data_IF_464546608228
#
_entry.id   IF_464546608228
#
_cell.length_a   1.000
_cell.length_b   1.000
_cell.length_c   1.000
_cell.angle_alpha   90.00
_cell.angle_beta   90.00
_cell.angle_gamma   90.00
#
_symmetry.space_group_name_H-M   'P 1'
#
loop_
_entity.id
_entity.type
_entity.pdbx_description
1 polymer ?
#
# COMPACT_ATOMS: atom_id res chain seq x y z
N UNK A 1 41.51 -51.91 25.32
CA UNK A 1 41.98 -51.27 24.64
C UNK A 1 41.03 -50.76 24.01
N UNK A 2 40.53 -49.26 24.59
CA UNK A 2 39.50 -48.45 23.29
C UNK A 2 40.08 -47.57 22.74
N UNK A 3 39.84 -47.05 21.84
CA UNK A 3 40.73 -45.76 20.80
C UNK A 3 39.87 -44.85 21.57
N UNK A 4 40.35 -43.61 21.34
CA UNK A 4 39.47 -42.16 21.41
C UNK A 4 39.12 -41.78 20.23
N UNK A 5 37.94 -41.02 20.17
CA UNK A 5 37.20 -40.46 19.06
C UNK A 5 38.13 -38.90 18.93
N UNK A 6 38.66 -38.83 17.89
CA UNK A 6 39.18 -37.61 17.41
C UNK A 6 37.89 -36.71 17.21
N UNK A 7 37.38 -35.83 17.95
CA UNK A 7 36.74 -34.58 17.51
C UNK A 7 37.58 -33.38 15.99
N UNK A 8 36.81 -33.68 14.84
CA UNK A 8 37.41 -32.70 14.41
C UNK A 8 36.50 -31.19 14.85
N UNK A 9 37.19 -29.97 14.94
CA UNK A 9 36.08 -29.05 15.17
C UNK A 9 35.99 -28.61 13.42
N UNK A 10 35.18 -28.07 12.79
CA UNK A 10 34.48 -27.55 12.04
C UNK A 10 35.04 -25.73 12.33
N UNK A 11 35.43 -24.64 11.64
CA UNK A 11 35.77 -23.74 11.78
C UNK A 11 34.32 -23.08 11.79
N UNK A 12 34.79 -22.01 12.93
CA UNK A 12 33.25 -21.06 12.48
C UNK A 12 33.83 -19.99 11.73
N UNK A 13 32.87 -19.61 10.89
CA UNK A 13 32.79 -18.66 10.21
C UNK A 13 32.46 -17.12 11.05
N UNK A 14 33.09 -16.34 10.75
CA UNK A 14 32.58 -14.83 11.04
C UNK A 14 31.11 -15.04 11.32
N UNK A 15 30.25 -14.16 12.26
CA UNK A 15 29.27 -13.93 12.39
C UNK A 15 29.13 -12.97 10.94
N UNK A 16 28.19 -12.86 9.97
CA UNK A 16 27.23 -12.29 9.20
C UNK A 16 27.07 -10.85 9.67
N UNK A 17 26.88 -9.98 9.90
CA UNK A 17 26.00 -8.87 10.30
C UNK A 17 24.41 -8.68 10.59
N UNK A 18 24.10 -9.25 9.33
CA UNK A 18 22.96 -9.17 8.22
C UNK A 18 22.33 -10.44 9.35
N UNK A 19 23.05 -11.56 9.79
CA UNK A 19 22.27 -12.94 9.70
C UNK A 19 22.34 -12.88 12.01
N UNK A 20 22.93 -12.12 12.27
CA UNK A 20 22.60 -11.60 13.83
C UNK A 20 21.30 -11.40 14.57
N UNK A 21 20.32 -9.91 13.36
CA UNK A 21 19.46 -9.98 13.88
C UNK A 21 18.00 -10.85 13.56
N UNK A 22 18.46 -11.73 12.49
CA UNK A 22 17.38 -13.06 12.36
C UNK A 22 17.86 -13.96 13.72
N UNK A 23 19.18 -14.22 13.86
CA UNK A 23 19.43 -15.35 14.79
C UNK A 23 18.64 -14.75 15.75
N UNK A 24 19.22 -13.37 16.82
CA UNK A 24 18.11 -13.25 17.84
C UNK A 24 16.76 -13.04 17.80
N UNK A 25 15.88 -12.96 16.47
CA UNK A 25 14.59 -12.90 16.33
C UNK A 25 14.04 -14.37 16.52
N UNK A 26 14.79 -15.34 16.08
CA UNK A 26 14.44 -16.88 16.13
C UNK A 26 15.24 -17.44 18.41
N UNK A 27 15.73 -16.64 18.12
CA UNK A 27 16.03 -17.54 20.02
C UNK A 27 14.88 -16.20 20.87
N UNK A 28 14.59 -15.64 20.49
CA UNK A 28 13.41 -14.95 21.10
C UNK A 28 12.05 -15.80 20.59
N UNK A 29 11.83 -16.42 19.25
CA UNK A 29 10.36 -17.51 19.04
C UNK A 29 10.79 -18.72 19.56
N UNK A 30 11.87 -19.43 20.36
CA UNK A 30 11.94 -20.48 20.81
C UNK A 30 11.65 -20.59 21.66
N UNK A 31 12.00 -19.39 22.96
CA UNK A 31 11.58 -19.68 24.00
C UNK A 31 9.59 -19.37 24.05
N UNK A 32 9.23 -18.62 23.27
CA UNK A 32 7.78 -18.63 22.93
C UNK A 32 6.75 -19.32 22.74
N UNK A 33 7.59 -20.71 22.11
CA UNK A 33 6.39 -21.62 22.04
C UNK A 33 5.33 -21.18 20.48
N UNK A 34 4.83 -22.32 20.03
CA UNK A 34 3.68 -21.93 18.84
C UNK A 34 2.88 -20.64 18.56
N UNK A 35 3.28 -20.11 17.29
CA UNK A 35 2.65 -18.73 17.28
C UNK A 35 1.51 -19.66 16.38
N UNK A 36 -0.09 -18.63 17.14
CA UNK A 36 -1.41 -18.86 16.85
C UNK A 36 -1.64 -18.23 15.42
N UNK A 37 -2.48 -18.91 14.41
CA UNK A 37 -3.03 -18.07 13.17
C UNK A 37 -3.93 -16.89 13.20
N UNK A 38 -4.08 -16.45 14.61
CA UNK A 38 -4.58 -15.14 15.41
C UNK A 38 -3.28 -13.94 15.06
N UNK A 39 -2.39 -14.34 15.75
CA UNK A 39 -0.85 -14.02 15.49
C UNK A 39 -0.47 -12.95 14.23
N UNK A 40 -0.39 -14.28 14.06
CA UNK A 40 0.07 -14.33 12.03
C UNK A 40 -1.30 -12.76 11.31
N UNK A 41 -2.50 -13.01 12.06
CA UNK A 41 -3.38 -12.30 10.97
C UNK A 41 -3.14 -10.65 12.02
N UNK A 42 -3.16 -10.56 13.12
CA UNK A 42 -2.55 -9.53 13.91
C UNK A 42 -1.54 -8.69 13.51
N UNK A 43 -0.38 -9.55 13.11
CA UNK A 43 0.97 -9.02 12.47
C UNK A 43 0.87 -8.49 11.20
N UNK A 44 0.30 -9.22 10.29
CA UNK A 44 -0.19 -8.61 8.71
C UNK A 44 -0.81 -7.30 8.92
N UNK A 45 -2.08 -7.06 9.67
CA UNK A 45 -2.79 -5.74 9.71
C UNK A 45 -1.76 -4.88 10.29
N UNK A 46 -0.78 -4.88 11.72
CA UNK A 46 -0.09 -3.96 12.24
C UNK A 46 1.11 -3.45 11.44
N UNK A 47 1.77 -4.53 10.58
CA UNK A 47 2.93 -4.66 9.25
C UNK A 47 2.11 -3.49 8.53
N UNK A 48 1.04 -3.85 7.81
CA UNK A 48 0.36 -3.01 6.48
C UNK A 48 -0.38 -1.75 6.61
N UNK A 49 -0.84 -1.95 8.21
CA UNK A 49 -1.21 -0.34 8.73
C UNK A 49 0.29 0.85 9.13
N UNK A 50 1.40 0.45 9.61
CA UNK A 50 2.56 0.61 8.97
C UNK A 50 2.58 1.33 7.96
N UNK A 51 2.74 0.38 7.02
CA UNK A 51 2.69 0.76 5.31
C UNK A 51 1.93 1.89 4.53
N UNK A 52 0.78 1.87 5.52
CA UNK A 52 -0.20 2.73 4.73
C UNK A 52 -0.32 3.98 5.55
N UNK A 53 0.31 3.93 6.79
CA UNK A 53 0.50 5.24 7.35
C UNK A 53 1.48 5.72 6.80
N UNK A 54 2.77 5.33 6.53
CA UNK A 54 3.82 6.15 5.94
C UNK A 54 3.69 6.75 4.41
N UNK A 55 2.62 5.62 3.84
CA UNK A 55 2.38 6.01 2.06
C UNK A 55 1.51 7.28 2.52
N UNK A 56 0.18 7.19 3.38
CA UNK A 56 -0.50 8.52 3.65
C UNK A 56 0.16 9.57 4.38
N UNK A 57 1.12 9.91 5.11
CA UNK A 57 2.05 11.05 5.55
C UNK A 57 2.63 11.44 4.38
N UNK A 58 2.83 10.87 3.43
CA UNK A 58 3.48 11.28 1.93
C UNK A 58 2.63 12.10 1.10
N UNK A 59 1.51 11.53 0.90
CA UNK A 59 0.70 11.78 0.68
C UNK A 59 -0.17 13.10 0.77
N UNK A 60 -0.90 13.00 2.26
CA UNK A 60 -1.51 14.21 2.83
C UNK A 60 -0.26 15.41 2.02
N UNK A 61 0.96 15.24 2.76
CA UNK A 61 2.07 16.26 2.45
C UNK A 61 2.16 16.89 1.02
N UNK A 62 2.00 15.65 0.52
CA UNK A 62 2.23 15.96 -1.18
C UNK A 62 1.12 17.15 -1.45
N UNK A 63 -0.09 17.27 -1.28
CA UNK A 63 -1.48 18.42 -0.83
C UNK A 63 -0.71 19.44 -0.57
N UNK A 64 -0.53 19.82 0.93
CA UNK A 64 -0.38 20.63 1.58
C UNK A 64 0.85 21.03 1.96
N UNK A 65 1.81 20.42 1.81
CA UNK A 65 3.00 20.88 2.42
C UNK A 65 3.86 21.09 0.87
N UNK A 66 3.94 20.53 0.34
CA UNK A 66 4.79 20.24 -1.13
C UNK A 66 5.01 21.23 -1.85
N UNK A 67 3.98 21.86 -2.52
CA UNK A 67 3.61 22.67 -3.59
C UNK A 67 4.47 24.30 -3.00
N UNK A 68 3.85 24.06 -1.42
CA UNK A 68 4.50 25.49 -1.04
C UNK A 68 6.18 25.19 -0.12
N UNK A 69 6.73 23.89 -0.16
CA UNK A 69 7.71 24.08 0.50
C UNK A 69 9.07 24.08 -0.65
N UNK A 70 8.41 23.05 -1.33
CA UNK A 70 9.52 22.53 -2.54
C UNK A 70 9.41 22.95 -4.42
N UNK A 71 8.33 23.45 -4.13
CA UNK A 71 7.58 24.12 -5.19
C UNK A 71 7.38 25.42 -5.12
N UNK A 72 8.03 26.11 -4.82
CA UNK A 72 7.69 27.63 -4.29
C UNK A 72 7.73 28.73 -5.76
N UNK A 73 8.11 28.42 -7.01
CA UNK A 73 8.54 28.80 -7.94
C UNK A 73 7.33 28.94 -8.66
N UNK A 74 6.57 27.63 -8.74
CA UNK A 74 4.80 27.54 -9.65
C UNK A 74 3.47 27.92 -8.50
N UNK A 75 2.45 28.57 -9.35
CA UNK A 75 1.64 28.94 -8.42
C UNK A 75 0.78 27.34 -8.16
N UNK A 76 -0.15 28.04 -6.99
CA UNK A 76 -0.46 26.39 -6.27
C UNK A 76 -1.21 25.54 -6.92
N UNK A 77 -1.88 25.23 -8.12
CA UNK A 77 -1.87 24.12 -9.22
C UNK A 77 -1.06 23.74 -9.66
N UNK A 78 0.18 24.28 -9.92
CA UNK A 78 1.00 23.55 -10.73
C UNK A 78 2.26 22.97 -9.46
N UNK A 79 2.17 24.07 -8.70
CA UNK A 79 2.71 23.49 -7.67
C UNK A 79 2.32 21.63 -7.21
N UNK A 80 0.75 21.59 -6.79
CA UNK A 80 0.06 20.47 -6.40
C UNK A 80 0.36 19.06 -7.60
N UNK A 81 0.56 19.78 -8.51
CA UNK A 81 0.82 18.99 -9.51
C UNK A 81 2.04 18.20 -9.72
N UNK A 82 3.24 19.19 -9.68
CA UNK A 82 4.42 18.83 -9.54
C UNK A 82 4.96 18.03 -8.69
N UNK A 83 3.92 18.31 -7.17
CA UNK A 83 3.76 17.09 -6.00
C UNK A 83 3.71 16.02 -6.58
N UNK A 84 2.14 15.84 -7.05
CA UNK A 84 1.66 14.53 -7.60
C UNK A 84 2.81 13.63 -8.47
N UNK A 85 3.37 14.55 -9.28
CA UNK A 85 4.57 13.80 -10.59
C UNK A 85 5.71 12.83 -9.49
N UNK A 86 5.88 13.46 -8.40
CA UNK A 86 7.24 13.18 -7.74
C UNK A 86 6.34 11.88 -6.71
N UNK A 87 5.26 12.40 -5.97
CA UNK A 87 4.51 11.15 -5.83
C UNK A 87 4.20 10.09 -6.30
N UNK A 88 4.22 10.18 -7.91
CA UNK A 88 3.49 8.81 -8.36
C UNK A 88 5.24 7.95 -9.18
N UNK A 89 6.18 8.33 -8.31
CA UNK A 89 7.64 8.19 -8.60
C UNK A 89 7.95 7.08 -7.90
N UNK A 90 7.40 6.51 -6.84
CA UNK A 90 7.14 5.67 -5.93
C UNK A 90 6.32 4.11 -6.03
N UNK A 91 5.41 4.27 -7.71
CA UNK A 91 4.47 3.30 -7.65
C UNK A 91 5.32 2.80 -9.11
N UNK A 92 6.10 3.89 -9.71
CA UNK A 92 6.93 3.95 -11.24
C UNK A 92 8.13 2.70 -10.32
N UNK A 93 8.85 3.02 -9.54
CA UNK A 93 9.86 2.20 -8.78
C UNK A 93 9.54 1.07 -8.11
N UNK A 94 8.87 0.89 -7.69
CA UNK A 94 8.30 -0.02 -6.76
C UNK A 94 8.23 -1.52 -7.62
N UNK A 95 7.46 -1.68 -8.86
CA UNK A 95 7.94 -3.61 -9.59
C UNK A 95 9.55 -3.70 -9.55
N UNK A 96 10.07 -2.38 -9.66
CA UNK A 96 11.90 -2.52 -10.15
C UNK A 96 11.94 -2.88 -8.75
N UNK A 97 12.25 -2.01 -7.50
CA UNK A 97 12.22 -3.29 -6.13
C UNK A 97 11.54 -4.41 -5.93
N UNK A 98 10.53 -5.13 -6.63
CA UNK A 98 10.27 -6.43 -6.68
C UNK A 98 11.10 -7.16 -7.44
N UNK A 99 11.78 -6.72 -8.23
CA UNK A 99 12.62 -7.58 -8.95
C UNK A 99 14.10 -7.01 -8.18
N UNK A 100 14.53 -6.17 -7.68
CA UNK A 100 15.60 -6.46 -7.29
C UNK A 100 15.44 -7.22 -5.49
N UNK A 101 14.56 -6.83 -4.93
CA UNK A 101 14.75 -7.62 -3.67
C UNK A 101 13.98 -8.80 -3.51
N UNK A 102 13.47 -9.85 -4.47
CA UNK A 102 13.35 -11.28 -4.65
C UNK A 102 14.86 -11.71 -5.66
N UNK A 103 15.59 -10.61 -6.37
CA UNK A 103 16.67 -11.42 -6.37
C UNK A 103 17.60 -11.84 -5.07
N UNK A 104 18.02 -10.54 -4.42
CA UNK A 104 18.60 -10.82 -2.83
C UNK A 104 17.20 -11.88 -2.17
N UNK A 105 16.13 -12.18 -2.16
CA UNK A 105 15.74 -13.45 -1.29
C UNK A 105 15.72 -14.80 -2.01
N UNK A 106 16.24 -14.52 -2.83
CA UNK A 106 16.70 -16.06 -3.98
C UNK A 106 18.46 -16.80 -3.72
N UNK A 107 19.29 -15.78 -3.73
CA UNK A 107 20.49 -15.73 -3.33
C UNK A 107 21.08 -15.39 -1.90
N UNK A 108 20.34 -14.95 -1.01
CA UNK A 108 20.60 -14.39 0.38
C UNK A 108 19.58 -15.01 1.09
N UNK A 109 18.62 -14.39 1.76
CA UNK A 109 17.47 -14.91 2.63
C UNK A 109 16.04 -14.02 2.78
N UNK A 110 14.90 -14.55 3.22
CA UNK A 110 14.04 -13.53 3.02
C UNK A 110 14.01 -12.81 4.38
N UNK A 111 14.82 -12.89 5.37
CA UNK A 111 15.21 -12.05 6.44
C UNK A 111 15.83 -10.91 5.53
N UNK A 112 17.16 -11.06 5.39
CA UNK A 112 17.76 -10.82 4.78
C UNK A 112 17.08 -9.39 3.91
N UNK A 113 16.10 -9.56 2.77
CA UNK A 113 15.59 -8.89 2.08
C UNK A 113 14.39 -7.85 2.80
N UNK A 114 14.13 -8.74 3.64
CA UNK A 114 12.79 -7.86 4.43
C UNK A 114 13.97 -6.43 5.07
N UNK A 115 15.02 -7.15 5.88
CA UNK A 115 15.90 -6.01 6.73
C UNK A 115 16.08 -5.17 5.73
N UNK A 116 16.67 -5.09 4.54
CA UNK A 116 17.18 -3.85 3.73
C UNK A 116 16.06 -3.31 3.29
N UNK A 117 14.78 -3.75 3.02
CA UNK A 117 13.99 -3.00 2.31
C UNK A 117 13.14 -2.63 3.65
N UNK A 118 12.98 -2.91 4.95
CA UNK A 118 12.47 -2.19 5.98
C UNK A 118 13.17 -0.69 6.17
N UNK A 119 14.43 -0.97 6.33
CA UNK A 119 15.80 -0.01 6.04
C UNK A 119 15.69 0.67 5.33
N UNK A 120 16.18 0.37 4.18
CA UNK A 120 15.96 1.61 2.92
C UNK A 120 14.51 2.78 2.86
N UNK A 121 13.14 1.73 3.51
CA UNK A 121 11.80 2.50 3.76
C UNK A 121 12.52 3.54 4.80
N UNK A 122 12.69 3.11 5.72
CA UNK A 122 12.58 4.11 7.27
C UNK A 122 14.02 5.23 7.12
N UNK A 123 14.79 4.86 6.11
CA UNK A 123 16.06 5.85 6.30
C UNK A 123 15.55 6.60 4.80
N UNK A 124 14.84 6.48 3.84
CA UNK A 124 13.79 7.38 2.91
C UNK A 124 12.66 8.56 3.65
N UNK A 125 12.30 7.88 4.28
CA UNK A 125 11.07 8.40 5.43
C UNK A 125 12.16 9.32 6.08
N UNK A 126 12.79 9.00 6.51
CA UNK A 126 13.71 10.23 7.61
C UNK A 126 14.28 11.28 6.60
N UNK A 127 15.25 10.41 5.77
CA UNK A 127 15.63 11.88 4.79
C UNK A 127 14.66 12.74 4.50
N UNK A 128 13.44 12.12 4.30
CA UNK A 128 12.05 13.24 4.06
C UNK A 128 12.17 14.68 4.78
N UNK A 129 12.19 13.85 5.81
CA UNK A 129 11.93 14.55 7.35
C UNK A 129 12.77 16.01 8.34
N UNK A 130 14.54 14.96 7.15
CA UNK A 130 15.18 16.22 7.67
C UNK A 130 15.91 16.52 6.42
N UNK A 131 15.39 16.93 5.04
CA UNK A 131 15.10 17.49 3.57
C UNK A 131 15.07 18.93 3.79
N UNK A 132 16.19 19.79 3.50
CA UNK A 132 16.02 21.19 3.81
C UNK A 132 15.00 21.88 2.34
N UNK A 133 14.50 22.59 2.60
CA UNK A 133 13.39 22.92 1.83
C UNK A 133 13.99 23.54 0.61
N UNK A 134 13.38 23.61 -0.79
CA UNK A 134 13.67 24.59 -1.63
C UNK A 134 14.56 25.64 -1.74
N UNK A 135 13.84 26.89 -0.30
CA UNK A 135 14.50 28.14 -0.04
C UNK A 135 16.01 28.08 0.43
N UNK A 136 16.44 26.83 0.82
CA UNK A 136 18.04 26.45 1.59
C UNK A 136 18.51 25.69 0.15
N UNK A 137 18.07 24.99 -0.68
CA UNK A 137 19.33 24.14 -1.35
C UNK A 137 18.54 24.41 -2.75
N UNK A 138 17.02 24.86 -3.21
CA UNK A 138 16.80 25.40 -4.57
C UNK A 138 16.54 23.80 -5.63
N UNK A 139 16.98 23.83 -6.70
CA UNK A 139 16.68 22.63 -7.46
C UNK A 139 17.00 20.86 -6.51
N UNK A 140 18.13 21.62 -6.28
CA UNK A 140 18.82 20.09 -5.45
C UNK A 140 17.80 19.44 -3.94
N UNK A 141 16.57 20.50 -3.84
CA UNK A 141 15.96 19.44 -2.47
C UNK A 141 15.01 18.74 -3.74
N UNK A 142 14.67 19.40 -5.10
CA UNK A 142 13.63 18.45 -5.66
C UNK A 142 14.27 17.08 -5.96
N UNK A 143 15.34 17.33 -6.60
CA UNK A 143 16.39 15.96 -7.04
C UNK A 143 16.34 15.09 -5.72
N UNK A 144 16.63 15.46 -4.54
CA UNK A 144 17.15 14.73 -3.18
C UNK A 144 15.09 14.47 -2.86
N UNK A 145 14.26 15.37 -2.85
CA UNK A 145 13.02 14.72 -2.69
C UNK A 145 12.33 13.23 -4.04
N UNK A 146 12.41 13.17 -5.09
CA UNK A 146 12.54 12.87 -6.44
C UNK A 146 13.08 11.08 -5.91
N UNK A 147 14.55 10.85 -5.44
CA UNK A 147 15.48 10.28 -5.12
C UNK A 147 15.07 9.83 -3.59
N UNK A 148 14.23 10.13 -2.94
CA UNK A 148 13.94 9.84 -1.37
C UNK A 148 12.59 8.77 -1.66
N UNK A 149 11.83 9.35 -2.62
CA UNK A 149 10.42 8.87 -3.48
C UNK A 149 10.80 7.57 -4.10
N UNK A 150 11.90 7.55 -4.75
CA UNK A 150 11.95 6.18 -5.28
C UNK A 150 12.61 5.25 -4.44
N UNK A 151 13.31 5.93 -3.26
CA UNK A 151 13.68 4.78 -2.76
C UNK A 151 12.49 4.33 -1.69
N UNK A 152 11.35 5.46 -1.40
CA UNK A 152 10.28 4.59 -0.72
C UNK A 152 9.58 3.54 -1.44
N UNK A 153 9.78 3.70 -2.95
CA UNK A 153 9.30 2.94 -3.92
C UNK A 153 9.66 1.06 -4.42
N UNK A 154 10.60 1.40 -4.29
CA UNK A 154 11.67 0.67 -4.25
C UNK A 154 12.03 -0.42 -2.94
N UNK A 155 11.78 0.36 -1.89
CA UNK A 155 11.37 -0.33 -0.65
C UNK A 155 10.09 -1.15 -0.63
N UNK A 156 9.53 -0.59 -1.30
CA UNK A 156 8.08 -0.85 -1.08
C UNK A 156 7.83 -2.38 -1.88
N UNK A 157 8.09 -2.29 -2.82
CA UNK A 157 8.64 -3.60 -3.46
C UNK A 157 9.19 -4.56 -3.17
N UNK A 158 10.27 -4.19 -2.04
CA UNK A 158 10.70 -5.50 -0.93
C UNK A 158 10.03 -5.87 0.04
N UNK A 159 9.23 -4.99 0.74
CA UNK A 159 8.46 -5.09 1.70
C UNK A 159 7.31 -6.57 1.56
N UNK A 160 7.22 -6.78 0.34
CA UNK A 160 5.64 -7.99 0.72
C UNK A 160 7.01 -9.18 0.69
N UNK A 161 6.02 -9.65 1.81
CA UNK A 161 6.62 -11.22 2.32
C UNK A 161 5.79 -12.11 2.41
N UNK A 162 4.71 -12.15 1.29
CA UNK A 162 3.95 -13.43 1.06
C UNK A 162 2.72 -13.62 2.29
N UNK A 163 2.74 -13.08 3.18
CA UNK A 163 2.13 -13.07 4.32
C UNK A 163 0.52 -13.38 3.94
N UNK A 164 -0.16 -11.83 3.01
CA UNK A 164 -1.33 -12.04 2.69
C UNK A 164 -1.95 -13.52 1.84
N UNK A 165 -1.09 -13.43 1.16
CA UNK A 165 -0.96 -14.98 0.08
C UNK A 165 -1.18 -16.33 0.92
N UNK A 166 -0.53 -16.07 2.01
CA UNK A 166 -0.28 -17.22 2.99
C UNK A 166 -1.69 -17.37 4.00
N UNK A 167 -2.25 -16.09 4.19
CA UNK A 167 -3.57 -15.98 4.61
C UNK A 167 -4.56 -16.54 3.97
N UNK A 168 -4.79 -16.19 2.67
CA UNK A 168 -5.54 -16.40 1.54
C UNK A 168 -5.35 -18.31 1.40
N UNK A 169 -4.62 -18.77 0.98
CA UNK A 169 -4.16 -19.96 1.06
C UNK A 169 -4.43 -21.10 2.37
N UNK A 170 -4.01 -20.96 3.09
CA UNK A 170 -4.16 -21.39 4.59
C UNK A 170 -6.15 -21.17 5.36
N UNK A 171 -6.86 -20.29 4.69
CA UNK A 171 -8.12 -19.98 4.78
C UNK A 171 -8.69 -21.33 4.73
N UNK A 172 -9.99 -21.33 5.68
CA UNK A 172 -10.89 -22.41 5.00
C UNK A 172 -11.95 -22.14 4.01
N UNK A 173 -12.43 -23.30 3.11
CA UNK A 173 -13.06 -22.54 2.28
C UNK A 173 -14.07 -21.82 2.03
N UNK A 174 -15.16 -22.03 3.30
CA UNK A 174 -15.66 -21.04 3.52
C UNK A 174 -15.53 -19.95 4.06
N UNK A 175 -14.28 -19.27 4.28
CA UNK A 175 -13.45 -17.96 4.58
C UNK A 175 -12.79 -17.66 4.42
N UNK A 176 -12.45 -18.01 3.29
CA UNK A 176 -11.35 -17.40 1.77
C UNK A 176 -11.94 -15.80 2.21
N UNK A 177 -13.00 -15.26 1.96
CA UNK A 177 -13.16 -13.77 1.49
C UNK A 177 -12.69 -13.34 2.91
N UNK A 178 -13.11 -13.97 4.32
CA UNK A 178 -12.63 -13.25 5.24
C UNK A 178 -11.08 -13.23 5.76
N UNK A 179 -10.50 -14.10 5.05
CA UNK A 179 -8.89 -13.76 5.31
C UNK A 179 -8.33 -13.42 4.14
N UNK A 180 -8.71 -13.13 3.20
CA UNK A 180 -8.30 -12.13 2.11
C UNK A 180 -8.58 -10.14 2.63
N UNK A 181 -9.75 -10.46 3.46
CA UNK A 181 -9.37 -9.05 3.88
C UNK A 181 -8.76 -8.30 4.94
N UNK A 182 -8.03 -9.17 5.97
CA UNK A 182 -7.26 -9.08 6.98
C UNK A 182 -6.00 -8.24 6.59
N UNK A 183 -5.52 -8.49 5.33
CA UNK A 183 -4.20 -7.19 5.05
C UNK A 183 -4.85 -5.98 4.48
N UNK A 184 -6.11 -5.47 4.25
CA UNK A 184 -6.68 -4.54 3.81
C UNK A 184 -6.96 -3.60 4.64
N UNK A 185 -7.03 -4.39 5.90
CA UNK A 185 -7.48 -3.63 6.97
C UNK A 185 -6.32 -2.40 7.45
N UNK A 186 -5.17 -2.79 6.90
CA UNK A 186 -3.91 -1.90 7.23
C UNK A 186 -4.48 -0.19 6.23
N UNK A 187 -4.84 -0.20 5.53
CA UNK A 187 -5.65 0.80 4.94
C UNK A 187 -5.92 1.96 5.50
N UNK A 188 -7.36 1.92 5.79
CA UNK A 188 -8.39 2.56 6.57
C UNK A 188 -7.42 2.97 7.88
N UNK A 189 -6.88 2.15 8.56
CA UNK A 189 -6.28 2.20 9.95
C UNK A 189 -5.28 3.33 9.60
N UNK A 190 -4.15 3.19 8.72
CA UNK A 190 -3.16 4.16 8.17
C UNK A 190 -3.51 5.72 8.16
N UNK A 191 -4.70 5.82 7.15
CA UNK A 191 -4.76 6.91 6.80
C UNK A 191 -5.63 7.68 8.03
N UNK A 192 -7.02 6.82 8.92
CA UNK A 192 -6.88 7.69 10.43
C UNK A 192 -5.85 8.07 11.49
N UNK A 193 -4.77 7.13 11.29
CA UNK A 193 -3.52 7.71 12.30
C UNK A 193 -2.93 8.71 11.29
N UNK A 194 -2.77 8.80 9.82
CA UNK A 194 -1.85 10.04 9.48
C UNK A 194 -2.96 11.28 9.41
N UNK A 195 -4.15 10.79 9.46
CA UNK A 195 -5.16 12.09 8.48
C UNK A 195 -5.36 13.18 10.38
N UNK A 196 -5.57 12.09 11.11
CA UNK A 196 -5.68 12.78 12.59
C UNK A 196 -4.51 13.47 12.90
N UNK A 197 -3.10 13.13 12.64
CA UNK A 197 -2.14 13.50 13.51
C UNK A 197 -1.72 14.84 12.44
N UNK A 198 -2.25 14.56 11.12
CA UNK A 198 -1.94 16.11 10.14
C UNK A 198 -3.26 17.15 10.74
N UNK A 199 -4.24 16.70 10.65
CA UNK A 199 -5.88 17.66 11.35
C UNK A 199 -5.22 17.77 12.64
N UNK A 200 -4.39 17.37 13.54
CA UNK A 200 -4.23 17.83 15.00
C UNK A 200 -3.50 19.13 15.05
N UNK A 201 -2.26 18.54 13.69
CA UNK A 201 -1.09 19.67 13.65
C UNK A 201 -1.57 20.83 12.91
N UNK A 202 -2.50 21.07 11.85
CA UNK A 202 -3.18 22.17 11.42
C UNK A 202 -3.74 22.89 12.69
N UNK A 203 -4.15 22.53 13.34
CA UNK A 203 -5.47 22.95 14.25
C UNK A 203 -4.89 23.65 15.73
N UNK A 204 -3.54 22.85 15.61
CA UNK A 204 -2.43 22.93 16.91
C UNK A 204 -1.68 23.96 16.39
N UNK A 205 -0.85 24.01 15.34
CA UNK A 205 0.07 25.42 15.30
C UNK A 205 -0.45 25.98 14.22
N UNK A 206 -0.11 27.49 14.20
CA UNK A 206 -0.17 28.11 12.68
C UNK A 206 0.50 28.14 11.60
N UNK A 207 -0.25 28.77 10.15
CA UNK A 207 0.06 28.06 8.95
C UNK A 207 1.81 28.12 8.87
N UNK A 208 2.17 29.15 9.68
CA UNK A 208 3.81 29.11 9.47
C UNK A 208 4.48 28.37 10.31
N UNK A 209 4.47 28.21 11.41
CA UNK A 209 5.03 26.89 12.37
C UNK A 209 4.88 25.37 11.39
N UNK A 210 3.30 25.27 11.00
CA UNK A 210 3.18 24.22 10.24
C UNK A 210 3.97 23.95 9.46
N UNK A 211 3.78 24.78 8.53
CA UNK A 211 4.84 24.96 7.00
C UNK A 211 6.32 25.10 7.13
N UNK A 212 6.80 25.57 8.16
CA UNK A 212 8.27 25.45 8.45
C UNK A 212 9.03 24.17 9.26
N UNK A 213 7.83 23.62 10.24
CA UNK A 213 8.52 22.77 10.86
C UNK A 213 7.50 21.69 11.40
N UNK A 214 6.59 21.74 11.46
CA UNK A 214 5.41 20.63 11.78
C UNK A 214 4.94 20.18 11.43
N UNK A 215 5.20 19.91 9.70
CA UNK A 215 4.60 18.89 8.65
C UNK A 215 5.75 17.57 9.02
N UNK A 216 7.27 17.63 9.66
CA UNK A 216 8.01 17.14 9.27
C UNK A 216 7.64 15.79 10.60
N UNK A 217 6.95 16.30 11.34
CA UNK A 217 6.48 15.14 12.86
C UNK A 217 5.84 14.19 11.93
N UNK A 218 4.64 13.96 11.33
CA UNK A 218 4.68 12.73 10.36
C UNK A 218 5.19 11.85 10.21
N UNK A 219 6.15 12.54 9.46
CA UNK A 219 7.37 11.50 8.98
C UNK A 219 7.96 11.10 9.90
N UNK A 220 8.99 11.52 11.55
CA UNK A 220 9.43 11.33 12.26
C UNK A 220 8.81 10.07 13.21
N UNK A 221 7.62 10.07 12.95
CA UNK A 221 6.20 9.39 13.53
C UNK A 221 6.25 8.26 12.89
N UNK A 222 6.14 8.55 11.28
CA UNK A 222 6.42 7.83 10.41
C UNK A 222 8.07 6.26 10.17
N UNK A 223 8.99 6.71 10.38
CA UNK A 223 10.05 6.46 10.96
C UNK A 223 9.85 5.39 12.01
N UNK A 224 9.70 5.84 13.37
CA UNK A 224 9.74 5.47 14.29
C UNK A 224 8.14 4.03 14.18
N UNK A 225 7.75 4.14 13.70
CA UNK A 225 6.39 2.71 13.49
C UNK A 225 7.23 2.06 12.56
N UNK A 226 7.74 2.43 11.47
CA UNK A 226 8.92 1.37 10.35
C UNK A 226 9.18 0.72 10.78
N UNK A 227 10.66 1.51 12.29
CA UNK A 227 11.40 0.67 13.09
C UNK A 227 10.42 -0.69 13.92
N UNK A 228 9.83 -0.41 14.79
CA UNK A 228 8.94 -1.04 15.36
C UNK A 228 8.34 -2.31 14.35
N UNK A 229 7.72 -1.70 13.11
CA UNK A 229 7.44 -3.17 12.02
C UNK A 229 8.06 -3.61 11.39
N UNK A 230 9.32 -3.26 11.28
CA UNK A 230 10.90 -4.03 10.91
C UNK A 230 10.71 -4.92 12.22
N UNK A 231 11.64 -5.16 13.10
CA UNK A 231 11.32 -6.20 14.86
C UNK A 231 9.87 -7.13 14.57
N UNK A 232 8.67 -6.40 14.15
CA UNK A 232 7.58 -7.53 14.74
C UNK A 232 7.72 -8.11 13.33
N UNK A 233 8.18 -8.03 12.14
CA UNK A 233 8.18 -8.38 10.74
C UNK A 233 9.10 -9.54 10.98
N UNK A 234 10.27 -9.29 11.14
CA UNK A 234 11.23 -9.89 11.57
C UNK A 234 11.20 -11.05 12.38
N UNK A 235 10.45 -10.78 13.64
CA UNK A 235 10.12 -11.76 14.49
C UNK A 235 8.91 -13.39 14.39
N UNK A 236 8.35 -12.53 12.99
CA UNK A 236 7.27 -13.49 12.01
C UNK A 236 7.89 -14.95 11.46
N UNK A 237 8.82 -13.83 10.64
CA UNK A 237 9.32 -14.20 9.03
C UNK A 237 10.41 -15.37 9.26
N UNK A 238 11.00 -14.88 10.47
CA UNK A 238 12.18 -15.99 11.47
C UNK A 238 11.81 -17.44 12.02
N UNK A 239 10.28 -17.42 12.39
CA UNK A 239 9.35 -18.71 12.85
C UNK A 239 9.86 -19.86 12.05
N UNK A 240 10.20 -21.35 12.37
CA UNK A 240 10.52 -22.25 11.62
C UNK A 240 8.82 -22.68 10.84
N UNK A 241 7.77 -22.40 11.66
CA UNK A 241 6.49 -22.90 11.17
C UNK A 241 6.38 -21.54 9.89
N UNK A 242 6.12 -20.56 9.93
CA UNK A 242 6.18 -19.83 9.09
C UNK A 242 6.94 -20.69 7.33
N UNK A 243 8.21 -20.60 7.56
CA UNK A 243 8.77 -21.16 6.54
C UNK A 243 8.10 -22.09 6.36
N UNK A 244 7.93 -23.14 6.92
CA UNK A 244 7.35 -24.57 6.52
C UNK A 244 6.32 -24.48 5.71
N UNK A 245 5.33 -23.04 6.53
CA UNK A 245 4.01 -23.13 5.60
C UNK A 245 4.19 -22.61 4.06
N UNK A 246 5.16 -21.84 4.32
CA UNK A 246 5.28 -20.87 2.67
C UNK A 246 6.00 -22.35 2.01
N UNK A 247 6.93 -22.97 2.23
CA UNK A 247 7.30 -24.55 1.18
C UNK A 247 6.41 -25.13 1.47
N UNK A 248 5.58 -25.70 2.27
CA UNK A 248 4.26 -26.10 1.89
C UNK A 248 3.18 -25.83 0.75
N UNK A 249 3.27 -24.52 1.00
CA UNK A 249 2.01 -24.02 -0.38
C UNK A 249 2.93 -23.52 -1.75
N UNK A 250 4.42 -24.04 -1.79
CA UNK A 250 5.46 -23.49 -3.02
C UNK A 250 5.40 -22.20 -3.21
N UNK A 251 5.12 -21.21 -1.84
CA UNK A 251 5.45 -19.72 -1.97
C UNK A 251 6.68 -19.24 -2.10
N UNK A 252 7.49 -19.75 -2.85
CA UNK A 252 9.18 -19.16 -3.27
C UNK A 252 8.85 -18.48 -4.69
N UNK A 253 9.81 -17.42 -4.20
CA UNK A 253 9.84 -16.26 -5.29
C UNK A 253 10.61 -17.30 -6.67
N UNK A 254 10.31 -17.15 -7.91
CA UNK A 254 10.66 -17.40 -9.16
C UNK A 254 11.11 -16.50 -10.07
N UNK A 255 11.81 -16.63 -11.06
CA UNK A 255 12.57 -15.75 -12.07
C UNK A 255 11.50 -14.85 -12.61
N UNK A 256 11.15 -13.39 -12.28
CA UNK A 256 10.43 -12.44 -12.52
C UNK A 256 10.18 -12.20 -14.22
N UNK A 257 11.23 -12.45 -15.22
CA UNK A 257 11.45 -12.87 -16.84
C UNK A 257 10.14 -13.78 -16.98
N UNK A 258 11.10 -14.85 -16.47
CA UNK A 258 10.33 -16.36 -16.90
C UNK A 258 8.58 -16.15 -16.16
N UNK A 259 8.69 -15.89 -14.96
CA UNK A 259 6.99 -15.21 -14.70
C UNK A 259 5.77 -14.60 -15.92
N UNK A 260 6.62 -13.36 -16.26
CA UNK A 260 6.34 -12.53 -17.23
C UNK A 260 6.27 -13.09 -18.12
N UNK A 261 7.32 -13.72 -18.49
CA UNK A 261 7.06 -14.64 -20.12
C UNK A 261 5.67 -15.51 -20.28
N UNK A 262 5.88 -16.48 -19.11
CA UNK A 262 4.67 -17.36 -19.54
C UNK A 262 3.56 -17.44 -18.87
N UNK A 263 3.27 -16.15 -17.83
CA UNK A 263 1.87 -16.28 -17.01
C UNK A 263 1.71 -14.21 -17.01
N UNK A 264 2.32 -13.68 -18.03
CA UNK A 264 1.78 -12.09 -18.28
C UNK A 264 0.68 -11.74 -18.57
N UNK A 265 -0.38 -12.88 -19.22
CA UNK A 265 -1.78 -12.46 -19.43
C UNK A 265 -2.59 -12.71 -18.18
N UNK A 266 -2.17 -13.59 -17.52
CA UNK A 266 -2.78 -14.00 -15.93
C UNK A 266 -2.23 -12.48 -15.23
N UNK A 267 -1.46 -11.64 -15.30
CA UNK A 267 -0.68 -11.07 -14.72
C UNK A 267 -1.88 -9.81 -15.15
N UNK A 268 -1.47 -9.12 -16.18
CA UNK A 268 -2.65 -7.89 -16.51
C UNK A 268 -3.98 -8.10 -16.13
N UNK A 269 -4.60 -9.49 -16.32
CA UNK A 269 -5.84 -9.72 -16.16
C UNK A 269 -6.28 -9.51 -14.71
N UNK A 270 -5.02 -9.93 -13.99
CA UNK A 270 -5.45 -9.97 -12.63
C UNK A 270 -4.77 -8.58 -12.01
N UNK A 271 -4.56 -7.86 -12.34
CA UNK A 271 -4.48 -6.39 -12.18
C UNK A 271 -5.52 -5.76 -12.70
N UNK A 272 -5.94 -5.65 -14.17
CA UNK A 272 -7.50 -5.35 -13.90
C UNK A 272 -8.08 -5.52 -13.60
N UNK A 273 -8.51 -6.63 -12.71
CA UNK A 273 -9.74 -7.45 -12.01
C UNK A 273 -10.00 -6.82 -10.60
N UNK A 274 -9.17 -5.56 -10.34
CA UNK A 274 -9.54 -4.74 -8.93
C UNK A 274 -9.34 -3.45 -9.60
N UNK A 275 -9.09 -2.99 -10.86
CA UNK A 275 -8.47 -1.75 -10.76
C UNK A 275 -9.85 -0.67 -10.47
N UNK A 276 -10.87 -1.04 -10.59
CA UNK A 276 -11.79 0.10 -9.74
C UNK A 276 -12.01 0.54 -8.69
N UNK A 277 -11.14 -0.37 -7.40
CA UNK A 277 -10.76 0.04 -6.71
C UNK A 277 -9.61 0.62 -6.13
N UNK A 278 -8.72 0.29 -7.32
CA UNK A 278 -7.38 0.99 -6.72
C UNK A 278 -7.12 2.62 -7.60
N UNK A 279 -8.60 2.46 -8.91
CA UNK A 279 -8.60 3.81 -9.21
C UNK A 279 -9.52 4.91 -8.16
N UNK A 280 -10.17 4.55 -8.09
CA UNK A 280 -11.37 4.66 -6.19
C UNK A 280 -10.29 5.24 -5.37
N UNK A 281 -9.01 4.26 -4.85
CA UNK A 281 -8.16 4.41 -3.53
C UNK A 281 -8.03 6.28 -3.37
N UNK A 282 -7.35 6.50 -4.65
CA UNK A 282 -6.93 8.07 -4.55
C UNK A 282 -7.44 9.06 -4.78
N UNK A 283 -9.18 8.74 -5.41
CA UNK A 283 -9.75 9.76 -5.77
C UNK A 283 -10.46 9.88 -4.29
N UNK A 284 -10.83 9.27 -3.75
CA UNK A 284 -11.53 9.28 -2.58
C UNK A 284 -10.51 10.15 -0.93
N UNK A 285 -8.77 9.81 -1.11
CA UNK A 285 -8.36 9.81 -0.28
C UNK A 285 -7.27 10.97 -0.23
N UNK A 286 -6.81 11.31 -1.50
CA UNK A 286 -5.86 12.48 -2.24
C UNK A 286 -6.62 13.16 -2.75
N UNK A 287 -7.24 12.89 -3.86
CA UNK A 287 -7.92 13.97 -5.03
C UNK A 287 -8.52 15.17 -4.42
N UNK A 288 -9.65 14.66 -3.43
CA UNK A 288 -10.76 15.70 -2.77
C UNK A 288 -9.89 16.60 -1.88
N UNK A 289 -8.51 16.19 -1.21
CA UNK A 289 -7.93 17.54 -0.07
C UNK A 289 -7.50 18.10 -1.06
N UNK A 290 -7.15 17.76 -2.08
CA UNK A 290 -6.09 18.53 -3.56
C UNK A 290 -7.10 19.62 -3.77
N UNK A 291 -8.84 19.07 -4.09
CA UNK A 291 -9.52 19.88 -5.02
C UNK A 291 -9.83 21.06 -3.53
N UNK A 292 -10.13 20.46 -2.49
CA UNK A 292 -10.83 21.70 -1.01
C UNK A 292 -9.65 22.15 -0.83
N UNK A 293 -8.62 22.18 -1.22
CA UNK A 293 -7.56 23.68 -0.70
C UNK A 293 -6.82 24.04 -1.72
N UNK A 294 -7.13 23.61 -3.16
CA UNK A 294 -6.88 24.81 -4.43
C UNK A 294 -8.57 25.36 -4.80
N UNK A 295 -9.65 25.17 -4.50
CA UNK A 295 -11.13 25.57 -4.96
C UNK A 295 -12.48 25.94 -4.07
N UNK A 296 -11.78 25.71 -2.68
CA UNK A 296 -13.28 25.67 -1.32
C UNK A 296 -12.42 26.65 -0.71
N UNK A 297 -13.30 27.37 0.13
CA UNK A 297 -12.92 28.00 1.26
C UNK A 297 -13.33 27.43 2.73
N UNK A 298 -13.07 26.15 2.72
CA UNK A 298 -13.74 25.09 3.33
C UNK A 298 -12.31 24.92 4.48
N UNK A 299 -12.11 24.82 5.81
CA UNK A 299 -11.26 24.47 7.02
C UNK A 299 -10.48 22.97 5.90
N UNK A 300 -9.16 22.77 5.73
CA UNK A 300 -8.60 21.88 5.27
C UNK A 300 -8.58 20.71 6.62
N UNK A 301 -8.57 21.33 7.90
CA UNK A 301 -8.20 20.18 8.99
C UNK A 301 -10.30 19.93 9.43
N UNK A 302 -10.91 20.52 9.40
CA UNK A 302 -12.39 20.00 8.93
C UNK A 302 -12.72 19.02 7.99
N UNK A 303 -12.14 19.32 6.91
CA UNK A 303 -12.26 18.12 5.88
C UNK A 303 -11.73 16.81 6.04
N UNK A 304 -10.22 16.84 6.50
CA UNK A 304 -9.53 16.20 6.75
C UNK A 304 -10.65 14.91 7.92
N UNK A 305 -11.16 15.67 8.97
CA UNK A 305 -11.69 15.33 9.78
C UNK A 305 -13.17 14.35 9.23
N UNK A 306 -13.76 14.80 8.10
CA UNK A 306 -14.98 14.14 7.63
C UNK A 306 -14.65 12.63 6.96
N UNK A 307 -12.73 13.26 6.29
CA UNK A 307 -12.06 11.50 5.87
C UNK A 307 -11.78 10.75 6.79
N UNK A 308 -11.25 11.47 7.84
CA UNK A 308 -10.60 10.17 8.78
C UNK A 308 -12.52 9.47 9.20
N UNK A 309 -13.75 10.25 9.53
CA UNK A 309 -15.21 9.57 9.08
C UNK A 309 -15.38 8.54 8.28
N UNK A 310 -14.82 8.90 6.98
CA UNK A 310 -15.00 7.58 5.96
C UNK A 310 -14.26 7.01 6.07
N UNK A 311 -12.44 6.47 6.26
CA UNK A 311 -12.01 5.81 6.71
C UNK A 311 -12.72 5.01 7.58
N UNK A 312 -13.22 5.39 8.64
CA UNK A 312 -13.80 4.68 9.85
C UNK A 312 -15.04 3.89 9.28
N UNK A 313 -15.76 4.18 8.11
CA UNK A 313 -16.96 3.50 7.44
C UNK A 313 -15.95 2.71 6.13
N UNK A 314 -15.28 3.00 5.57
CA UNK A 314 -13.73 1.95 4.80
C UNK A 314 -13.57 0.73 5.79
N UNK A 315 -13.23 1.03 6.87
CA UNK A 315 -12.72 0.45 7.95
C UNK A 315 -13.99 -0.96 8.21
N UNK A 316 -15.23 -0.54 8.50
CA UNK A 316 -16.53 -1.38 8.87
C UNK A 316 -16.56 -2.08 7.27
N UNK A 317 -16.53 -1.62 5.83
CA UNK A 317 -16.69 -1.74 4.73
C UNK A 317 -15.56 -3.08 4.33
N UNK A 318 -14.36 -2.96 5.31
CA UNK A 318 -13.21 -3.86 4.31
C UNK A 318 -13.61 -4.97 5.24
N UNK A 319 -14.44 -5.17 6.55
CA UNK A 319 -14.72 -6.21 7.69
C UNK A 319 -16.04 -6.88 6.87
N UNK A 320 -16.78 -6.45 6.55
CA UNK A 320 -18.35 -6.54 5.58
C UNK A 320 -18.12 -7.01 4.16
N UNK A 321 -17.07 -6.67 3.35
CA UNK A 321 -16.45 -6.86 2.54
C UNK A 321 -16.26 -8.91 2.35
N UNK A 322 -15.36 -9.41 3.04
CA UNK A 322 -15.45 -10.45 3.77
C UNK A 322 -16.21 -11.53 3.67
N UNK A 323 -17.25 -11.01 4.54
CA UNK A 323 -18.36 -11.50 4.68
C UNK A 323 -19.39 -11.76 3.08
N UNK A 324 -19.35 -10.86 3.04
CA UNK A 324 -20.55 -10.88 1.67
C UNK A 324 -19.34 -11.74 0.37
N UNK A 325 -18.11 -11.72 0.01
CA UNK A 325 -17.12 -12.67 -0.25
C UNK A 325 -17.30 -13.97 0.05
N UNK A 326 -17.45 -14.24 1.11
CA UNK A 326 -17.77 -15.60 1.10
C UNK A 326 -18.69 -16.41 1.33
N UNK A 327 -19.65 -15.38 1.05
CA UNK A 327 -21.46 -16.46 0.95
C UNK A 327 -21.78 -15.67 -0.83
N UNK A 328 -21.18 -14.81 -1.31
CA UNK A 328 -21.42 -14.41 -2.90
C UNK A 328 -20.39 -14.78 -3.82
N UNK A 329 -19.24 -15.10 -3.26
CA UNK A 329 -18.08 -15.06 -4.34
C UNK A 329 -17.27 -14.06 -4.56
N UNK A 330 -15.94 -13.83 -4.50
CA UNK A 330 -15.27 -13.04 -4.74
C UNK A 330 -15.22 -12.27 -5.85
N UNK A 331 -15.61 -12.92 -7.43
CA UNK A 331 -16.26 -12.38 -8.48
C UNK A 331 -17.14 -11.71 -8.79
N UNK A 332 -18.26 -12.46 -8.18
CA UNK A 332 -19.49 -11.72 -7.91
C UNK A 332 -19.72 -10.05 -6.91
N UNK A 333 -19.53 -10.69 -5.95
CA UNK A 333 -18.88 -9.14 -5.08
C UNK A 333 -17.93 -7.83 -5.68
N UNK A 334 -16.84 -8.23 -6.33
CA UNK A 334 -16.03 -7.38 -7.32
C UNK A 334 -16.43 -6.76 -8.61
N UNK A 335 -17.45 -7.55 -9.46
CA UNK A 335 -18.19 -7.06 -10.29
C UNK A 335 -19.28 -6.03 -9.49
N UNK A 336 -20.46 -6.63 -8.72
CA UNK A 336 -21.00 -6.01 -8.60
C UNK A 336 -20.73 -4.76 -8.27
N UNK A 337 -19.61 -4.40 -7.21
CA UNK A 337 -18.39 -3.05 -6.27
C UNK A 337 -18.54 -2.27 -7.72
N UNK A 338 -17.78 -3.03 -8.81
CA UNK A 338 -17.41 -2.03 -10.15
C UNK A 338 -18.50 -1.75 -10.70
N UNK A 339 -19.97 -2.09 -10.62
CA UNK A 339 -20.75 -1.91 -11.40
C UNK A 339 -21.26 -0.30 -9.90
N UNK A 340 -21.48 -0.51 -9.25
CA UNK A 340 -21.56 0.43 -7.86
C UNK A 340 -20.78 1.81 -8.10
N UNK A 341 -19.03 1.43 -8.45
CA UNK A 341 -18.22 2.39 -8.49
C UNK A 341 -18.82 3.25 -9.96
N UNK A 342 -19.05 2.72 -10.70
CA UNK A 342 -19.53 2.87 -12.26
C UNK A 342 -20.66 3.79 -12.11
N UNK A 343 -21.60 3.73 -11.32
CA UNK A 343 -22.91 4.25 -10.75
C UNK A 343 -22.41 5.54 -10.19
N UNK A 344 -21.45 5.69 -9.06
CA UNK A 344 -21.63 6.73 -8.30
C UNK A 344 -19.98 7.65 -9.15
N UNK A 345 -19.75 7.15 -10.26
CA UNK A 345 -18.74 7.74 -11.05
C UNK A 345 -19.68 8.99 -11.46
N UNK A 346 -20.77 8.74 -12.03
CA UNK A 346 -21.99 9.64 -12.86
C UNK A 346 -22.25 10.63 -11.84
N UNK A 347 -22.23 10.87 -10.51
CA UNK A 347 -22.46 11.62 -9.27
C UNK A 347 -20.94 12.61 -9.19
N UNK A 348 -19.92 12.29 -9.27
CA UNK A 348 -18.45 13.08 -9.17
C UNK A 348 -18.95 14.36 -9.22
N UNK A 349 -19.49 14.81 -10.44
CA UNK A 349 -19.01 16.30 -10.73
C UNK A 349 -20.45 17.19 -9.37
N UNK A 350 -21.38 16.05 -9.48
CA UNK A 350 -22.88 17.27 -8.94
C UNK A 350 -22.20 17.00 -6.68
N UNK A 351 -21.89 16.00 -6.93
CA UNK A 351 -21.28 16.00 -5.44
C UNK A 351 -20.23 17.13 -5.21
N UNK A 352 -19.20 16.95 -5.54
CA UNK A 352 -18.17 18.06 -5.73
C UNK A 352 -18.00 19.48 -5.76
N UNK A 353 -19.29 19.84 -6.79
CA UNK A 353 -20.05 21.41 -6.47
C UNK A 353 -21.04 21.44 -5.73
N UNK A 354 -21.35 20.42 -5.03
CA UNK A 354 -22.64 20.46 -4.16
C UNK A 354 -22.41 21.08 -3.09
N UNK A 355 -21.29 22.13 -2.68
CA UNK A 355 -20.78 22.48 -1.45
C UNK A 355 -20.53 21.84 -0.45
N UNK A 356 -20.31 22.17 0.68
CA UNK A 356 -19.67 21.29 1.93
C UNK A 356 -20.87 19.79 2.21
N UNK A 357 -21.89 19.91 2.22
CA UNK A 357 -22.75 18.33 1.71
C UNK A 357 -22.58 17.62 1.14
N UNK A 358 -22.34 18.37 -0.53
CA UNK A 358 -22.50 17.58 -1.23
C UNK A 358 -20.70 16.64 -1.49
N UNK A 359 -19.96 17.10 -1.04
CA UNK A 359 -18.19 16.66 -0.74
C UNK A 359 -18.00 15.92 0.33
N UNK A 360 -18.79 15.86 1.12
CA UNK A 360 -18.85 14.89 2.46
C UNK A 360 -19.65 13.85 2.63
N UNK A 361 -20.89 13.84 1.48
CA UNK A 361 -21.31 12.96 0.78
C UNK A 361 -20.69 11.92 -0.43
N UNK A 362 -19.97 12.45 -1.03
CA UNK A 362 -18.69 12.03 -2.13
C UNK A 362 -17.65 11.27 -1.06
N UNK A 363 -17.21 11.88 -0.08
CA UNK A 363 -16.22 11.40 0.71
C UNK A 363 -16.75 9.86 1.43
N UNK A 364 -17.69 9.90 2.28
CA UNK A 364 -18.53 8.72 2.81
C UNK A 364 -19.03 7.93 2.15
N UNK A 365 -19.84 8.39 1.04
CA UNK A 365 -20.19 7.09 -0.01
C UNK A 365 -18.56 7.06 -0.49
N UNK A 366 -17.95 7.41 -0.95
CA UNK A 366 -17.14 7.26 -1.88
C UNK A 366 -15.81 6.21 -0.88
N UNK A 367 -15.21 6.20 0.67
CA UNK A 367 -15.03 5.37 1.11
C UNK A 367 -15.73 4.23 1.88
N UNK A 368 -17.27 4.26 1.31
CA UNK A 368 -18.04 2.72 1.81
C UNK A 368 -17.60 2.46 0.75
N UNK A 369 -17.50 2.30 -0.17
CA UNK A 369 -17.27 1.68 -1.25
C UNK A 369 -15.71 1.17 -1.67
N UNK A 370 -14.96 2.37 -1.37
CA UNK A 370 -13.33 1.71 -0.87
C UNK A 370 -13.71 0.57 -0.26
N UNK A 371 -14.09 0.75 0.87
CA UNK A 371 -13.71 -0.12 1.82
C UNK A 371 -14.33 -1.36 1.36
N UNK A 372 -15.50 -1.67 0.98
CA UNK A 372 -15.74 -2.51 0.03
C UNK A 372 -15.33 -3.70 -0.85
N UNK A 373 -15.21 -2.74 -1.65
CA UNK A 373 -14.20 -3.19 -3.02
C UNK A 373 -12.36 -3.65 -2.89
N UNK A 374 -11.99 -2.62 -1.84
CA UNK A 374 -10.56 -2.98 -1.61
C UNK A 374 -10.58 -4.09 -1.12
N UNK A 375 -11.10 -4.56 0.26
CA UNK A 375 -10.86 -5.78 1.19
C UNK A 375 -11.06 -7.12 0.25
N UNK A 376 -11.36 -6.83 -0.60
CA UNK A 376 -11.52 -8.34 -1.75
C UNK A 376 -10.55 -8.12 -2.81
N UNK A 377 -9.51 -6.93 -2.85
CA UNK A 377 -8.74 -7.01 -3.93
C UNK A 377 -7.55 -7.46 -4.11
N UNK A 378 -6.93 -8.04 -3.22
CA UNK A 378 -5.54 -8.64 -3.29
C UNK A 378 -5.64 -10.06 -3.17
N UNK A 379 -7.43 -10.64 -2.79
CA UNK A 379 -7.54 -11.68 -2.96
C UNK A 379 -7.84 -12.60 -4.50
N UNK A 380 -8.23 -11.77 -5.34
CA UNK A 380 -8.47 -11.52 -6.56
C UNK A 380 -7.18 -12.14 -7.14
N UNK A 381 -5.75 -11.59 -6.99
CA UNK A 381 -4.55 -11.65 -7.23
C UNK A 381 -4.18 -13.27 -7.72
N UNK A 382 -3.98 -13.69 -6.07
CA UNK A 382 -3.29 -14.79 -5.65
C UNK A 382 -3.83 -16.34 -6.29
N UNK A 383 -5.23 -16.11 -6.85
CA UNK A 383 -5.69 -16.90 -7.03
C UNK A 383 -5.45 -17.66 -8.93
N UNK A 384 -5.21 -16.53 -9.53
CA UNK A 384 -4.76 -17.12 -10.49
C UNK A 384 -3.71 -17.30 -11.30
N UNK A 385 -2.86 -17.70 -10.57
CA UNK A 385 -1.51 -18.08 -10.50
C UNK A 385 -1.05 -19.74 -10.20
N UNK A 386 -0.85 -20.78 -11.03
CA UNK A 386 0.22 -21.53 -10.96
C UNK A 386 0.80 -22.15 -9.41
N UNK A 387 0.66 -22.72 -8.65
CA UNK A 387 1.24 -22.77 -7.68
C UNK A 387 2.73 -22.29 -7.21
N UNK A 388 3.53 -22.84 -8.81
CA UNK A 388 4.74 -22.50 -8.75
C UNK A 388 5.52 -20.63 -8.92
N UNK A 389 4.40 -20.12 -9.45
CA UNK A 389 4.29 -18.77 -9.97
C UNK A 389 3.21 -18.24 -8.74
N UNK A 390 2.57 -18.20 -7.66
CA UNK A 390 1.77 -17.68 -7.87
C UNK A 390 2.56 -16.74 -5.96
N UNK A 391 3.85 -16.49 -5.57
CA UNK A 391 4.18 -16.14 -4.69
C UNK A 391 4.67 -14.59 -5.71
N UNK A 392 5.18 -14.81 -7.12
CA UNK A 392 5.99 -13.82 -7.55
C UNK A 392 4.82 -13.06 -8.45
N UNK A 393 4.15 -13.92 -9.06
CA UNK A 393 3.25 -13.52 -9.64
C UNK A 393 1.80 -12.50 -8.53
N UNK A 394 1.67 -12.69 -7.28
CA UNK A 394 0.68 -12.01 -6.74
C UNK A 394 1.84 -10.72 -6.41
N UNK A 395 2.97 -10.74 -6.21
CA UNK A 395 3.55 -9.37 -6.16
C UNK A 395 3.61 -8.37 -7.40
N UNK A 396 3.98 -8.96 -8.25
CA UNK A 396 3.85 -8.52 -9.44
C UNK A 396 2.76 -7.82 -9.89
N UNK A 397 1.57 -8.91 -9.71
CA UNK A 397 -0.02 -7.99 -10.18
C UNK A 397 0.00 -7.22 -9.18
N UNK A 398 0.11 -7.43 -7.78
CA UNK A 398 -0.45 -5.98 -6.96
C UNK A 398 0.34 -5.01 -7.44
N UNK A 399 1.80 -4.95 -7.99
CA UNK A 399 2.45 -3.64 -8.13
C UNK A 399 1.74 -2.74 -9.42
N UNK A 400 1.27 -3.88 -10.42
CA UNK A 400 1.09 -3.28 -11.16
C UNK A 400 -0.69 -2.73 -11.20
N UNK A 401 -1.28 -2.96 -10.53
CA UNK A 401 -2.63 -2.62 -10.20
C UNK A 401 -1.99 -1.58 -9.49
N UNK A 402 -1.25 -1.40 -8.46
CA UNK A 402 -0.81 -0.18 -7.76
C UNK A 402 -0.71 0.95 -8.85
N UNK A 403 0.17 0.67 -10.01
CA UNK A 403 0.83 1.76 -11.02
C UNK A 403 -0.22 1.93 -11.70
N UNK A 404 -1.06 1.24 -12.54
CA UNK A 404 -2.26 1.74 -13.10
C UNK A 404 -3.15 2.40 -12.84
N UNK A 405 -3.75 1.76 -11.59
CA UNK A 405 -5.11 2.25 -11.16
C UNK A 405 -4.83 3.24 -10.12
N UNK A 406 -3.94 3.39 -9.07
CA UNK A 406 -3.75 4.21 -8.13
C UNK A 406 -2.60 5.27 -8.38
N UNK A 407 -1.45 5.45 -9.07
CA UNK A 407 0.28 5.33 -8.98
C UNK A 407 -0.29 6.89 -9.63
N UNK A 408 -1.20 7.10 -10.42
CA UNK A 408 -1.27 8.07 -11.53
C UNK A 408 -2.60 8.71 -11.26
N UNK A 409 -3.59 8.46 -10.27
CA UNK A 409 -4.79 8.90 -10.09
C UNK A 409 -4.88 10.37 -9.71
N UNK A 410 -3.89 11.01 -8.62
CA UNK A 410 -4.31 12.29 -7.69
C UNK A 410 -3.66 13.32 -9.08
N UNK A 411 -2.70 13.00 -9.82
CA UNK A 411 -2.53 13.73 -11.06
C UNK A 411 -3.00 13.62 -11.88
N UNK A 412 -3.37 12.71 -12.48
CA UNK A 412 -4.65 12.76 -13.70
C UNK A 412 -5.94 12.83 -13.31
N UNK A 413 -6.51 12.86 -12.35
CA UNK A 413 -7.96 13.71 -11.72
C UNK A 413 -8.03 15.29 -11.39
N UNK A 414 -6.90 15.59 -10.89
CA UNK A 414 -6.48 16.88 -10.99
C UNK A 414 -5.99 17.88 -12.05
N UNK A 415 -5.19 17.06 -12.71
CA UNK A 415 -5.03 17.75 -13.99
C UNK A 415 -6.28 17.79 -15.12
N UNK A 416 -6.71 16.67 -15.27
CA UNK A 416 -8.09 16.51 -16.09
C UNK A 416 -9.13 17.24 -15.40
N UNK A 417 -9.65 17.68 -14.09
CA UNK A 417 -10.20 18.51 -13.04
C UNK A 417 -10.04 19.79 -13.80
N UNK A 418 -8.69 20.42 -13.82
CA UNK A 418 -8.50 21.65 -13.94
C UNK A 418 -8.28 22.06 -14.85
N UNK A 419 -8.13 20.95 -16.09
CA UNK A 419 -8.23 21.58 -17.85
C UNK A 419 -9.82 21.22 -18.60
N UNK A 420 -10.09 20.21 -17.99
CA UNK A 420 -11.38 19.78 -18.42
C UNK A 420 -13.19 19.75 -17.81
N UNK A 421 -12.49 20.21 -16.26
CA UNK A 421 -13.92 20.07 -15.55
C UNK A 421 -14.00 18.68 -14.69
N UNK A 422 -14.53 18.38 -13.47
CA UNK A 422 -14.75 17.36 -13.17
C UNK A 422 -15.51 16.04 -13.33
N UNK A 423 -16.34 16.24 -14.78
CA UNK A 423 -16.52 14.79 -15.42
C UNK A 423 -16.14 14.17 -16.40
N UNK A 424 -14.31 14.26 -16.48
CA UNK A 424 -13.88 13.64 -16.57
C UNK A 424 -12.72 13.15 -15.72
N UNK A 425 -12.69 13.39 -14.66
CA UNK A 425 -12.60 12.68 -13.31
C UNK A 425 -13.67 11.37 -13.13
N UNK A 426 -14.91 11.68 -13.64
CA UNK A 426 -15.79 10.21 -13.79
C UNK A 426 -15.43 10.02 -14.56
N UNK A 427 -15.40 10.05 -15.95
CA UNK A 427 -15.11 9.11 -17.12
C UNK A 427 -13.59 8.55 -16.59
N UNK A 428 -12.67 9.13 -16.01
CA UNK A 428 -11.17 8.62 -15.34
C UNK A 428 -11.64 7.27 -14.73
N UNK A 429 -12.48 7.47 -13.98
CA UNK A 429 -12.97 6.39 -12.49
C UNK A 429 -14.28 5.69 -13.26
N UNK A 430 -14.74 5.85 -14.21
CA UNK A 430 -15.57 4.70 -15.20
C UNK A 430 -14.76 4.21 -15.64
N UNK A 431 -13.58 4.61 -16.34
CA UNK A 431 -12.88 3.84 -17.47
C UNK A 431 -12.11 2.32 -16.18
N UNK A 432 -11.48 2.23 -15.15
CA UNK A 432 -11.33 1.80 -14.14
C UNK A 432 -12.64 1.21 -13.85
N UNK A 433 -13.54 1.21 -13.67
CA UNK A 433 -14.85 0.58 -13.56
C UNK A 433 -15.04 -0.61 -14.56
N UNK A 434 -15.09 -0.21 -15.69
CA UNK A 434 -15.32 -0.97 -16.69
C UNK A 434 -13.92 -2.12 -17.19
N UNK A 435 -12.75 -1.18 -16.75
CA UNK A 435 -11.52 -2.44 -16.93
C UNK A 435 -11.81 -3.09 -15.98
N UNK A 436 -12.25 -3.40 -15.21
CA UNK A 436 -12.83 -4.47 -13.82
C UNK A 436 -13.16 -5.40 -14.10
N UNK A 437 -14.87 -4.66 -14.68
CA UNK A 437 -15.87 -5.62 -15.31
C UNK A 437 -15.14 -6.26 -16.37
N UNK A 438 -14.58 -6.08 -17.43
CA UNK A 438 -13.72 -6.59 -18.67
C UNK A 438 -12.82 -7.63 -18.43
N UNK A 439 -12.11 -6.93 -17.35
CA UNK A 439 -10.91 -8.28 -16.88
C UNK A 439 -12.06 -9.48 -16.32
N UNK A 440 -13.05 -9.23 -15.37
CA UNK A 440 -13.69 -10.42 -14.45
C UNK A 440 -14.49 -11.21 -15.60
N UNK A 441 -15.15 -10.87 -16.56
CA UNK A 441 -15.79 -11.49 -17.74
C UNK A 441 -14.72 -13.00 -18.16
N UNK A 442 -13.33 -12.02 -18.50
CA UNK A 442 -12.10 -12.95 -19.05
C UNK A 442 -11.61 -13.63 -18.26
N UNK A 443 -11.65 -13.41 -16.93
CA UNK A 443 -11.24 -14.67 -15.75
C UNK A 443 -11.82 -15.38 -14.86
N UNK A 444 -12.17 -16.63 -15.43
CA UNK A 444 -12.40 -17.47 -15.03
C UNK A 444 -12.38 -18.33 -13.67
N UNK A 445 -11.28 -17.94 -13.77
CA UNK A 445 -9.99 -18.56 -12.31
C UNK A 445 -10.81 -17.95 -10.89
N UNK A 446 -11.42 -17.52 -10.94
CA UNK A 446 -11.57 -16.92 -9.41
C UNK A 446 -13.24 -17.52 -8.93
N UNK A 447 -13.44 -18.31 -10.36
CA UNK A 447 -14.85 -19.29 -10.06
C UNK A 447 -14.62 -20.40 -9.58
N UNK A 448 -12.98 -20.82 -9.55
CA UNK A 448 -12.96 -22.29 -9.71
C UNK A 448 -13.24 -22.22 -7.67
N UNK A 449 -14.33 -23.14 -7.38
CA UNK A 449 -14.38 -23.98 -6.33
C UNK A 449 -13.41 -25.18 -5.81
N UNK A 450 -12.07 -24.58 -5.62
CA UNK A 450 -11.40 -25.95 -4.81
C UNK A 450 -11.66 -26.35 -3.79
#
# INVERSE_FOLDING_TARGET
MAKPATYEGRPQGAPNSLSSAGDDARNINARDGHIAPGEIAIGVVIGRASEYFDFFVYAIASVLVFPSVFFPFADQLQGTLYSFAVFSLAFIARPIGTVIFMAIQRRYSREAKLTLALFLLGLSTAGIAFLPTYARLGTVALLLLALLRIGQGIALGGSWDGLPSLLALNAPEKRRGWYAMLGQLGAPVGFIIAGSLFAFLLSALGDKDFLEWGWRYPFYVAFAINVVALFARLRLVSTPEYARLLDERELQPTGVFEMVGSQGRNLVIGALAALASYALFHLVTVFPLSWITLYSLRSVSDFLVIQIIGAGIALVGVVVSGLIADRFGRRNTLGALAVLIAIFSAFVPSLMNGGESGQNLFVLIGFGLLGLSYGQAAGAVTANFPARFRYTGAALTSDLAWLVGAGFAPLVALGLSAHFGLAYVSLYLLSGAVGSLAALSLNRALEIKD
#
